data_IF_473052389848
#
_entry.id   IF_473052389848
#
_cell.length_a   1.000
_cell.length_b   1.000
_cell.length_c   1.000
_cell.angle_alpha   90.00
_cell.angle_beta   90.00
_cell.angle_gamma   90.00
#
_symmetry.space_group_name_H-M   'P 1'
#
loop_
_entity.id
_entity.type
_entity.pdbx_description
1 polymer ?
#
# COMPACT_ATOMS: atom_id res chain seq x y z
N UNK A 1 -10.65 16.16 5.69
CA UNK A 1 -10.85 17.60 6.12
C UNK A 1 -10.91 17.29 3.63
N UNK A 2 -11.96 17.01 3.21
CA UNK A 2 -11.89 17.29 1.59
C UNK A 2 -12.60 18.28 1.00
N UNK A 3 -11.66 19.32 0.20
CA UNK A 3 -12.11 20.38 -0.37
C UNK A 3 -12.35 19.89 -1.75
N UNK A 4 -13.86 19.69 -2.36
CA UNK A 4 -14.12 18.97 -3.83
C UNK A 4 -13.49 20.01 -4.74
N UNK A 5 -12.83 19.15 -5.93
CA UNK A 5 -12.27 19.45 -6.75
C UNK A 5 -10.24 19.81 -6.39
N UNK A 6 -10.12 20.08 -5.51
CA UNK A 6 -8.72 20.61 -4.90
C UNK A 6 -7.97 19.62 -4.92
N UNK A 7 -7.04 19.82 -4.89
CA UNK A 7 -5.58 18.87 -4.05
C UNK A 7 -4.23 19.63 -3.28
N UNK A 8 -4.02 19.61 -2.39
CA UNK A 8 -2.65 19.74 -1.79
C UNK A 8 -1.77 18.86 -2.35
N UNK A 9 -0.68 19.96 -3.26
CA UNK A 9 0.66 18.85 -3.28
C UNK A 9 2.24 19.59 -2.27
N UNK A 10 2.57 18.49 -1.39
CA UNK A 10 3.54 18.40 -1.09
C UNK A 10 5.04 17.81 -1.62
N UNK A 11 5.66 19.17 -2.34
CA UNK A 11 7.03 18.56 -3.23
C UNK A 11 7.95 18.74 -2.34
N UNK A 12 9.10 17.70 -2.36
CA UNK A 12 10.20 17.83 -1.59
C UNK A 12 11.05 16.99 -2.09
N UNK A 13 12.28 16.94 -1.39
CA UNK A 13 13.69 15.66 -1.45
C UNK A 13 13.43 14.91 -0.65
N UNK A 14 14.13 13.77 -1.35
CA UNK A 14 14.80 12.79 -0.51
C UNK A 14 16.05 12.46 0.32
N UNK A 15 16.43 12.49 0.90
CA UNK A 15 17.83 11.64 1.54
C UNK A 15 17.92 10.36 1.83
N UNK A 16 19.18 10.35 0.90
CA UNK A 16 19.78 8.51 0.76
C UNK A 16 20.30 8.53 2.44
N UNK A 17 20.22 7.35 3.13
CA UNK A 17 20.61 6.81 4.09
C UNK A 17 21.02 5.36 4.09
N UNK A 18 21.54 5.26 5.11
CA UNK A 18 22.35 3.75 5.46
C UNK A 18 21.35 3.18 6.39
N UNK A 19 20.70 2.11 6.78
CA UNK A 19 20.21 1.69 7.66
C UNK A 19 21.29 0.62 8.57
N UNK A 20 20.78 0.14 9.59
CA UNK A 20 22.09 -0.96 10.53
C UNK A 20 22.08 -2.20 9.64
N UNK A 21 21.67 -2.54 8.74
CA UNK A 21 22.22 -3.22 7.92
C UNK A 21 22.42 -3.03 6.48
N UNK A 22 22.79 -1.41 6.43
CA UNK A 22 23.68 -1.16 5.41
C UNK A 22 23.16 -1.31 3.93
N UNK A 23 21.97 -1.30 4.23
CA UNK A 23 20.95 -0.81 2.77
C UNK A 23 20.34 0.35 3.01
N UNK A 24 20.25 0.71 1.27
CA UNK A 24 19.89 2.12 1.18
C UNK A 24 18.29 2.24 1.86
N UNK A 25 18.44 3.11 2.56
CA UNK A 25 16.83 4.14 3.06
C UNK A 25 16.55 5.36 2.10
N UNK A 26 15.51 5.58 1.69
CA UNK A 26 15.37 7.04 1.53
C UNK A 26 13.83 8.03 1.90
N UNK A 27 14.59 8.99 2.91
CA UNK A 27 13.55 9.55 3.72
C UNK A 27 13.18 11.46 3.22
N UNK A 28 11.83 11.32 3.28
CA UNK A 28 11.65 13.01 2.79
C UNK A 28 12.81 13.66 3.25
N UNK A 29 13.69 14.77 3.36
CA UNK A 29 14.70 15.68 3.71
C UNK A 29 13.37 16.99 4.69
N UNK A 30 13.00 16.08 5.55
CA UNK A 30 12.11 17.30 6.59
C UNK A 30 13.18 17.29 7.98
N UNK A 31 12.87 18.64 8.72
CA UNK A 31 13.69 18.35 10.04
C UNK A 31 12.52 17.85 11.10
N UNK A 32 13.21 17.39 12.01
CA UNK A 32 12.50 16.76 13.08
C UNK A 32 12.19 15.21 12.93
N UNK A 33 12.57 14.20 13.38
CA UNK A 33 12.57 12.67 13.91
C UNK A 33 11.13 12.83 13.42
N UNK A 34 10.25 13.18 14.21
CA UNK A 34 8.91 12.76 14.43
C UNK A 34 8.34 13.17 12.91
N UNK A 35 8.11 14.00 12.41
CA UNK A 35 7.47 15.17 11.59
C UNK A 35 7.59 14.01 10.10
N UNK A 36 8.91 13.42 9.47
CA UNK A 36 8.54 12.31 8.66
C UNK A 36 7.89 10.91 8.88
N UNK A 37 7.96 10.24 10.34
CA UNK A 37 7.21 9.53 10.41
C UNK A 37 5.89 9.79 10.49
N UNK A 38 5.24 10.79 10.74
CA UNK A 38 3.40 11.14 11.34
C UNK A 38 3.14 11.27 9.77
N UNK A 39 4.11 12.02 8.69
CA UNK A 39 3.41 12.22 7.35
C UNK A 39 2.88 11.48 6.36
N UNK A 40 3.14 10.21 6.13
CA UNK A 40 2.31 9.22 5.85
C UNK A 40 0.91 8.79 6.71
N UNK A 41 0.84 9.37 7.93
CA UNK A 41 -0.46 9.53 8.44
C UNK A 41 -1.55 10.34 7.95
N UNK A 42 -1.36 11.67 7.31
CA UNK A 42 -1.71 12.81 7.52
C UNK A 42 -1.94 12.90 6.23
N UNK A 43 -1.28 12.78 5.44
CA UNK A 43 -1.73 12.74 3.51
C UNK A 43 -2.08 11.23 2.90
N UNK A 44 -3.48 11.33 2.11
CA UNK A 44 -3.73 10.34 1.50
C UNK A 44 -2.85 9.74 0.62
N UNK A 45 -1.68 10.58 -0.01
CA UNK A 45 -1.04 9.36 -1.19
C UNK A 45 0.32 10.19 -0.67
N UNK A 46 1.38 9.32 -0.68
CA UNK A 46 2.81 9.42 -0.63
C UNK A 46 3.39 8.43 -2.28
N UNK A 47 3.76 9.86 -2.76
CA UNK A 47 4.54 9.24 -4.28
C UNK A 47 6.34 9.41 -4.24
N UNK A 48 6.91 8.59 -4.70
CA UNK A 48 8.59 9.19 -5.40
C UNK A 48 8.26 8.80 -6.30
N UNK A 49 9.46 9.98 -6.76
CA UNK A 49 9.78 10.21 -8.55
C UNK A 49 10.88 9.94 -8.04
N UNK A 50 11.19 8.62 -8.88
CA UNK A 50 12.59 8.24 -9.43
C UNK A 50 13.08 7.80 -10.39
N UNK A 51 14.37 7.51 -10.82
CA UNK A 51 14.96 7.12 -11.86
C UNK A 51 14.95 5.53 -11.96
N UNK A 52 14.13 4.87 -13.13
CA UNK A 52 13.98 3.56 -12.85
C UNK A 52 14.42 2.88 -14.30
N UNK A 53 15.22 1.61 -14.47
CA UNK A 53 15.32 1.47 -15.53
C UNK A 53 14.69 0.63 -16.87
N UNK A 54 13.99 1.36 -17.63
CA UNK A 54 12.94 0.09 -18.70
C UNK A 54 13.72 -1.19 -19.22
N UNK A 55 13.29 -1.82 -19.86
CA UNK A 55 13.27 -3.41 -21.03
C UNK A 55 14.82 -3.51 -21.34
N UNK A 56 15.06 -2.15 -21.61
CA UNK A 56 16.33 -2.09 -22.47
C UNK A 56 17.54 -1.16 -21.19
N UNK A 57 17.82 -1.18 -19.99
CA UNK A 57 18.15 -0.81 -19.21
C UNK A 57 18.50 0.92 -19.19
N UNK A 58 17.37 1.63 -19.71
CA UNK A 58 17.37 3.19 -20.26
C UNK A 58 16.81 3.61 -18.94
N UNK A 59 17.42 4.67 -18.09
CA UNK A 59 16.76 5.04 -16.91
C UNK A 59 15.57 5.97 -17.66
N UNK A 60 14.51 5.78 -16.83
CA UNK A 60 12.86 6.33 -17.30
C UNK A 60 12.61 7.06 -15.75
N UNK A 61 11.98 8.44 -15.85
CA UNK A 61 11.38 8.78 -14.92
C UNK A 61 9.79 8.28 -14.12
N UNK A 62 9.99 7.84 -13.54
CA UNK A 62 8.62 7.09 -13.08
C UNK A 62 7.93 7.08 -11.51
N UNK A 63 6.74 7.24 -11.31
CA UNK A 63 6.06 7.36 -9.73
C UNK A 63 6.36 6.06 -9.05
N UNK A 64 6.95 5.97 -8.17
CA UNK A 64 7.00 4.60 -7.11
C UNK A 64 5.83 5.19 -6.32
N UNK A 65 4.34 4.13 -5.92
CA UNK A 65 3.07 4.28 -5.62
C UNK A 65 3.05 3.36 -3.97
N UNK A 66 3.76 1.67 -4.33
CA UNK A 66 3.20 1.21 -3.45
C UNK A 66 4.54 1.28 -1.99
N UNK A 67 3.93 1.27 -0.43
CA UNK A 67 4.46 1.10 0.33
C UNK A 67 5.35 -0.46 0.07
N UNK A 68 5.43 -1.67 -0.02
CA UNK A 68 5.62 -2.79 -0.52
C UNK A 68 6.43 -2.40 -2.13
N UNK A 69 7.32 -1.33 -2.08
CA UNK A 69 8.54 -1.49 -3.36
C UNK A 69 10.16 -1.99 -3.36
N UNK A 70 10.56 -2.66 -4.33
CA UNK A 70 11.90 -2.79 -4.17
C UNK A 70 13.17 -1.85 -3.93
N UNK A 71 12.98 -0.66 -4.04
CA UNK A 71 13.81 0.37 -3.78
C UNK A 71 13.54 1.26 -3.01
N UNK A 72 12.94 0.40 -1.42
CA UNK A 72 13.20 1.78 -0.26
C UNK A 72 12.74 2.80 -0.46
N UNK A 73 11.84 3.45 -1.41
CA UNK A 73 11.24 4.72 -1.49
C UNK A 73 9.99 4.72 -0.90
N UNK A 74 10.10 6.05 0.00
CA UNK A 74 9.06 5.67 0.90
C UNK A 74 7.77 6.27 -0.52
N UNK A 75 6.72 5.16 -0.19
CA UNK A 75 5.67 5.38 -0.86
C UNK A 75 4.00 5.11 -0.06
N UNK A 76 2.71 5.28 -0.84
CA UNK A 76 1.52 4.91 0.23
C UNK A 76 0.81 5.23 -0.87
N UNK A 77 -0.18 4.03 -1.51
CA UNK A 77 -1.57 4.41 -2.40
C UNK A 77 -2.95 4.43 -0.80
N UNK A 78 -3.13 5.55 -0.31
CA UNK A 78 -4.40 4.96 -0.18
C UNK A 78 -5.91 4.99 -0.83
N UNK A 79 -5.71 5.39 -1.85
CA UNK A 79 -6.73 4.92 -2.70
C UNK A 79 -7.07 3.38 -3.27
N UNK A 80 -5.68 2.66 -3.08
CA UNK A 80 -5.99 1.13 -3.44
C UNK A 80 -5.91 0.89 -5.30
N UNK A 81 -5.55 1.95 -6.26
CA UNK A 81 -5.92 2.11 -7.70
C UNK A 81 -4.38 2.26 -8.02
N UNK A 82 -3.65 2.43 -7.83
CA UNK A 82 -2.05 2.71 -8.48
C UNK A 82 -1.36 1.52 -8.24
N UNK A 83 -0.93 1.37 -9.52
CA UNK A 83 -0.33 0.02 -9.81
C UNK A 83 1.36 0.50 -8.95
N UNK A 84 2.26 -0.60 -8.66
CA UNK A 84 3.55 -0.49 -7.95
C UNK A 84 4.68 0.73 -8.62
N UNK A 85 3.95 1.32 -10.00
CA UNK A 85 4.68 2.30 -10.96
C UNK A 85 3.99 2.33 -11.97
N UNK A 86 3.63 3.76 -11.81
CA UNK A 86 3.06 5.14 -12.40
C UNK A 86 3.46 5.27 -13.74
N UNK A 87 3.44 6.05 -14.66
CA UNK A 87 3.85 7.29 -15.48
C UNK A 87 3.86 7.80 -14.92
N UNK A 88 5.25 9.21 -15.36
CA UNK A 88 5.64 10.43 -14.42
C UNK A 88 4.49 11.23 -14.85
N UNK A 89 3.35 11.05 -14.48
CA UNK A 89 2.27 12.24 -15.36
C UNK A 89 1.42 12.61 -14.10
N UNK A 90 1.29 13.66 -13.28
CA UNK A 90 0.35 13.81 -12.26
C UNK A 90 -1.27 14.03 -12.19
N UNK A 91 -1.48 14.06 -14.20
CA UNK A 91 -2.84 14.61 -14.42
C UNK A 91 -3.37 12.70 -14.31
N UNK A 92 -3.16 11.66 -15.13
CA UNK A 92 -3.09 10.68 -15.00
C UNK A 92 -2.86 9.70 -13.97
N UNK A 93 -2.55 10.42 -13.14
CA UNK A 93 -2.04 10.27 -11.67
C UNK A 93 -3.57 9.90 -11.45
N UNK A 94 -3.69 11.00 -10.99
CA UNK A 94 -5.25 11.91 -10.37
C UNK A 94 -6.40 11.08 -11.42
N UNK A 95 -6.25 11.00 -12.67
CA UNK A 95 -7.64 10.22 -12.95
C UNK A 95 -7.41 9.00 -12.77
N UNK A 96 -6.86 8.21 -12.47
CA UNK A 96 -6.62 6.72 -12.05
C UNK A 96 -7.15 6.80 -10.41
N UNK A 97 -6.42 7.81 -9.92
CA UNK A 97 -6.78 7.67 -8.32
C UNK A 97 -8.48 8.07 -7.89
N UNK A 98 -9.05 8.94 -9.04
CA UNK A 98 -10.36 9.55 -8.87
C UNK A 98 -11.54 8.06 -9.99
N UNK A 99 -10.80 7.23 -10.47
CA UNK A 99 -11.55 5.90 -11.16
C UNK A 99 -12.24 5.44 -9.84
N UNK A 100 -12.95 4.66 -11.32
CA UNK A 100 -13.41 3.31 -10.10
C UNK A 100 -12.63 2.55 -9.18
N UNK A 101 -12.93 1.68 -8.55
CA UNK A 101 -12.12 0.98 -7.69
C UNK A 101 -11.62 -0.21 -8.42
N UNK A 102 -10.35 -0.83 -8.58
CA UNK A 102 -10.17 -1.95 -9.40
C UNK A 102 -11.10 -2.87 -7.69
N UNK A 103 -11.79 -3.99 -8.78
CA UNK A 103 -12.63 -4.95 -8.14
C UNK A 103 -11.52 -5.94 -7.26
N UNK A 104 -11.82 -6.70 -6.09
CA UNK A 104 -11.40 -7.06 -5.06
C UNK A 104 -10.88 -8.39 -5.66
N UNK A 105 -11.49 -9.09 -6.84
CA UNK A 105 -10.99 -10.29 -7.38
C UNK A 105 -9.82 -10.19 -7.79
N UNK A 106 -9.50 -8.86 -8.79
CA UNK A 106 -8.46 -8.28 -9.81
C UNK A 106 -7.79 -7.93 -8.87
N UNK A 107 -7.73 -7.96 -7.53
CA UNK A 107 -6.57 -7.53 -6.56
C UNK A 107 -5.75 -8.47 -5.66
N UNK A 108 -6.55 -9.48 -5.52
CA UNK A 108 -6.24 -11.19 -4.69
C UNK A 108 -6.31 -11.79 -5.63
N UNK A 109 -4.98 -12.37 -5.22
CA UNK A 109 -4.77 -13.94 -5.89
C UNK A 109 -4.89 -14.61 -4.95
N UNK A 110 -5.21 -14.30 -3.79
CA UNK A 110 -5.38 -15.13 -2.54
C UNK A 110 -6.76 -15.73 -2.87
N UNK A 111 -7.00 -16.95 -2.54
CA UNK A 111 -8.40 -17.52 -2.35
C UNK A 111 -8.30 -18.08 -0.68
N UNK A 112 -9.76 -17.33 -0.27
CA UNK A 112 -9.63 -17.84 1.34
C UNK A 112 -9.56 -19.26 1.47
N UNK A 113 -8.75 -19.44 2.72
CA UNK A 113 -9.01 -20.58 3.36
C UNK A 113 -10.13 -21.39 3.10
N UNK A 114 -10.24 -22.47 3.27
CA UNK A 114 -11.75 -23.53 3.26
C UNK A 114 -11.61 -24.14 4.86
N UNK A 115 -12.42 -23.45 5.59
CA UNK A 115 -12.48 -24.10 6.98
C UNK A 115 -13.40 -24.96 6.36
N UNK A 116 -12.50 -25.99 7.43
CA UNK A 116 -13.91 -27.10 7.90
C UNK A 116 -15.05 -26.68 8.60
N UNK A 117 -16.10 -27.58 7.83
CA UNK A 117 -17.80 -27.33 8.51
C UNK A 117 -17.31 -27.31 9.95
N UNK A 118 -17.72 -26.59 11.14
CA UNK A 118 -17.93 -26.74 12.12
C UNK A 118 -18.46 -28.45 12.86
N UNK A 119 -18.30 -28.79 13.75
CA UNK A 119 -18.67 -30.48 13.57
C UNK A 119 -20.18 -29.88 14.11
N UNK A 120 -20.97 -31.28 13.51
CA UNK A 120 -22.10 -31.13 14.09
C UNK A 120 -22.31 -31.31 15.43
N UNK A 121 -23.54 -31.15 16.09
CA UNK A 121 -23.97 -31.21 17.36
C UNK A 121 -23.95 -32.81 17.57
N UNK A 122 -22.76 -33.04 18.40
CA UNK A 122 -22.78 -34.58 18.77
C UNK A 122 -24.09 -34.55 19.69
N UNK A 123 -24.41 -35.99 19.01
CA UNK A 123 -25.65 -36.33 19.81
C UNK A 123 -25.58 -36.82 21.12
N UNK A 124 -26.27 -36.04 21.79
CA UNK A 124 -25.76 -36.32 23.50
C UNK A 124 -26.37 -37.82 24.14
N UNK A 125 -25.86 -38.73 24.10
CA UNK A 125 -25.77 -39.98 24.70
C UNK A 125 -27.16 -39.74 25.65
N UNK A 126 -28.04 -40.19 25.31
CA UNK A 126 -29.26 -39.88 26.61
C UNK A 126 -28.76 -40.85 27.45
N UNK A 127 -28.25 -40.89 28.73
CA UNK A 127 -27.88 -41.44 29.80
C UNK A 127 -29.54 -41.88 30.84
N UNK A 128 -29.77 -43.01 29.72
CA UNK A 128 -31.28 -43.47 30.79
C UNK A 128 -31.10 -44.03 32.63
N UNK A 129 -31.34 -43.07 33.12
CA UNK A 129 -31.13 -44.11 34.25
C UNK A 129 -32.63 -45.31 34.91
N UNK A 130 -31.80 -45.94 35.30
CA UNK A 130 -32.87 -46.94 35.72
C UNK A 130 -33.90 -46.40 36.98
N UNK A 131 -34.95 -46.19 37.02
CA UNK A 131 -35.83 -45.95 37.83
C UNK A 131 -35.63 -47.51 38.95
N UNK A 132 -35.87 -47.05 40.20
CA UNK A 132 -36.49 -47.35 41.10
C UNK A 132 -36.62 -46.90 42.22
#
# INVERSE_FOLDING_TARGET
QHTRGKNVWFVGILDEKLDDFNRKVFVPQIDGSKTGLELPGIVDQVITMASLPDELNRPQRAFVCQTLNPWSYPAKDRSGRLDLVEEPHLGRLMEKIRGPLIPAERRLTYSPPQLPPPPGPTATDTHSYPTN
#
